data_IF_346060830539
#
_entry.id   IF_346060830539
#
_cell.length_a   1.000
_cell.length_b   1.000
_cell.length_c   1.000
_cell.angle_alpha   90.00
_cell.angle_beta   90.00
_cell.angle_gamma   90.00
#
_symmetry.space_group_name_H-M   'P 1'
#
loop_
_entity.id
_entity.type
_entity.pdbx_description
1 polymer ?
#
# COMPACT_ATOMS: atom_id res chain seq x y z
N UNK A 1 -16.41 7.69 7.93
CA UNK A 1 -15.61 6.52 6.52
C UNK A 1 -14.40 6.30 7.47
N UNK A 2 -14.00 5.07 6.65
CA UNK A 2 -12.78 4.29 7.60
C UNK A 2 -11.82 4.74 5.99
N UNK A 3 -11.69 5.34 5.06
CA UNK A 3 -10.40 6.31 4.18
C UNK A 3 -10.99 7.71 4.48
N UNK A 4 -10.06 8.54 4.92
CA UNK A 4 -9.92 9.98 5.18
C UNK A 4 -9.12 9.98 4.60
N UNK A 5 -9.55 11.10 3.20
CA UNK A 5 -8.46 11.70 2.27
C UNK A 5 -7.22 12.79 2.92
N UNK A 6 -5.41 12.56 2.88
CA UNK A 6 -4.57 13.32 3.75
C UNK A 6 -4.73 15.01 2.88
N UNK A 7 -4.77 15.57 4.01
CA UNK A 7 -4.41 17.12 3.49
C UNK A 7 -3.22 17.25 2.54
N UNK A 8 -2.54 18.43 1.63
CA UNK A 8 -1.45 18.04 0.96
C UNK A 8 -0.09 18.26 2.30
N UNK A 9 -0.44 18.50 3.61
CA UNK A 9 0.50 19.01 4.80
C UNK A 9 0.95 17.76 5.64
N UNK A 10 -0.51 17.05 5.77
CA UNK A 10 -0.49 15.30 6.12
C UNK A 10 0.34 14.72 5.01
N UNK A 11 0.08 14.83 3.94
CA UNK A 11 0.77 14.14 2.98
C UNK A 11 2.60 14.45 2.96
N UNK A 12 2.75 15.56 2.80
CA UNK A 12 4.13 15.75 3.18
C UNK A 12 5.00 15.15 4.55
N UNK A 13 4.38 15.59 5.46
CA UNK A 13 4.82 15.33 6.92
C UNK A 13 4.84 13.29 6.45
N UNK A 14 3.76 12.28 6.36
CA UNK A 14 4.01 11.22 5.96
C UNK A 14 4.99 10.82 5.17
N UNK A 15 5.24 11.46 3.94
CA UNK A 15 6.59 11.16 3.04
C UNK A 15 7.58 11.41 4.06
N UNK A 16 7.71 12.81 4.24
CA UNK A 16 8.72 12.71 4.61
C UNK A 16 9.57 11.59 5.80
N UNK A 17 8.73 11.11 6.52
CA UNK A 17 8.48 9.82 7.28
C UNK A 17 9.69 8.98 6.56
N UNK A 18 8.65 8.28 5.88
CA UNK A 18 9.35 7.44 4.90
C UNK A 18 10.27 7.46 4.11
N UNK A 19 10.65 8.65 3.38
CA UNK A 19 11.94 9.27 2.69
C UNK A 19 13.08 9.27 3.91
N UNK A 20 13.32 9.62 5.34
CA UNK A 20 13.45 9.37 6.46
C UNK A 20 14.16 8.71 6.67
N UNK A 21 13.12 7.00 6.88
CA UNK A 21 13.11 6.27 7.42
C UNK A 21 14.22 5.01 6.03
N UNK A 22 13.61 5.35 4.85
CA UNK A 22 13.35 3.93 3.63
C UNK A 22 14.33 4.83 2.60
N UNK A 23 14.65 5.88 2.48
CA UNK A 23 15.03 6.49 1.60
C UNK A 23 14.66 6.52 0.34
N UNK A 24 12.91 6.53 0.41
CA UNK A 24 12.33 6.10 -0.38
C UNK A 24 12.71 6.62 -2.00
N UNK A 25 12.94 5.84 -3.04
CA UNK A 25 12.78 6.71 -4.32
C UNK A 25 12.20 5.85 -5.57
N UNK A 26 11.05 6.49 -5.64
CA UNK A 26 9.92 5.98 -6.64
C UNK A 26 10.39 6.18 -8.02
N UNK A 27 10.36 4.69 -8.96
CA UNK A 27 10.54 5.31 -10.20
C UNK A 27 9.77 4.00 -11.10
N UNK A 28 9.12 4.17 -12.52
CA UNK A 28 8.56 3.53 -13.10
C UNK A 28 9.32 2.55 -14.12
N UNK A 29 10.85 3.25 -13.88
CA UNK A 29 12.01 2.14 -14.67
C UNK A 29 12.51 1.07 -13.78
N UNK A 30 12.25 -0.18 -14.30
CA UNK A 30 12.82 -1.02 -13.56
C UNK A 30 14.48 -1.07 -13.27
N UNK A 31 15.29 -0.38 -14.28
CA UNK A 31 16.75 -0.39 -13.81
C UNK A 31 16.87 0.55 -12.54
N UNK A 32 15.89 1.32 -12.26
CA UNK A 32 15.57 2.02 -10.96
C UNK A 32 15.23 1.50 -9.48
N UNK A 33 15.17 0.14 -9.65
CA UNK A 33 14.46 -0.51 -8.41
C UNK A 33 15.81 -1.09 -7.52
N UNK A 34 15.70 -1.37 -6.57
CA UNK A 34 14.41 -1.01 -5.69
C UNK A 34 13.89 0.23 -4.91
N UNK A 35 12.76 0.54 -5.20
CA UNK A 35 12.46 1.94 -4.47
C UNK A 35 12.48 2.40 -3.14
N UNK A 36 12.11 1.29 -2.31
CA UNK A 36 13.29 0.97 -0.63
C UNK A 36 14.58 0.62 -0.33
N UNK A 37 15.07 1.41 0.37
CA UNK A 37 15.82 0.79 1.19
C UNK A 37 15.97 0.57 2.49
N UNK A 38 16.00 -0.74 2.96
CA UNK A 38 15.92 -1.41 4.03
C UNK A 38 17.22 -1.74 4.84
N UNK A 39 17.42 -0.44 5.94
CA UNK A 39 19.35 -0.88 6.25
C UNK A 39 18.75 -1.12 7.72
N UNK A 40 17.99 -2.30 7.56
CA UNK A 40 18.31 -2.86 9.43
C UNK A 40 18.34 -4.50 8.96
N UNK A 41 18.81 -5.10 9.35
CA UNK A 41 19.34 -6.50 9.33
C UNK A 41 17.75 -7.41 9.44
N UNK A 42 16.79 -7.28 10.20
CA UNK A 42 15.78 -7.76 10.82
C UNK A 42 14.54 -7.57 10.23
N UNK A 43 14.51 -7.75 8.61
CA UNK A 43 13.40 -7.84 7.81
C UNK A 43 13.04 -9.31 6.56
N UNK A 44 12.15 -9.19 6.67
CA UNK A 44 11.27 -10.52 5.36
C UNK A 44 10.87 -10.21 3.99
N UNK A 45 11.44 -10.62 3.25
CA UNK A 45 10.84 -9.94 1.79
C UNK A 45 10.29 -11.53 1.42
N UNK A 46 8.83 -11.44 0.71
CA UNK A 46 7.96 -12.33 0.18
C UNK A 46 7.33 -11.83 -1.20
N UNK A 47 8.12 -12.48 -1.96
CA UNK A 47 7.98 -12.29 -3.23
C UNK A 47 6.71 -13.61 -3.99
N UNK A 48 5.28 -12.67 -3.66
CA UNK A 48 4.26 -13.33 -4.09
C UNK A 48 4.19 -13.61 -5.61
N UNK A 49 4.10 -14.77 -5.97
CA UNK A 49 3.87 -15.09 -7.28
C UNK A 49 2.64 -15.65 -8.19
N UNK A 50 2.49 -15.72 -9.17
CA UNK A 50 1.66 -15.07 -10.05
C UNK A 50 0.14 -16.53 -9.51
N UNK A 51 0.93 -17.12 -8.49
CA UNK A 51 -0.68 -17.77 -8.22
C UNK A 51 -1.46 -17.55 -7.12
N UNK A 52 -1.39 -16.68 -7.35
CA UNK A 52 -2.77 -15.78 -5.51
C UNK A 52 -3.66 -17.13 -6.42
N UNK A 53 -4.17 -17.04 -5.21
CA UNK A 53 -5.04 -18.49 -5.21
C UNK A 53 -6.21 -17.66 -5.21
N UNK A 54 -7.27 -17.01 -5.93
CA UNK A 54 -8.45 -16.24 -6.71
C UNK A 54 -9.23 -16.89 -5.09
N UNK A 55 -9.40 -18.14 -4.75
CA UNK A 55 -10.14 -18.00 -3.38
C UNK A 55 -9.92 -17.67 -1.88
N UNK A 56 -8.70 -16.88 -2.00
CA UNK A 56 -7.71 -15.90 -0.78
C UNK A 56 -8.70 -15.01 -1.06
N UNK A 57 -9.28 -14.05 -0.02
CA UNK A 57 -9.45 -12.90 0.34
C UNK A 57 -8.20 -12.08 0.98
N UNK A 58 -7.46 -11.51 0.57
CA UNK A 58 -6.04 -10.92 0.74
C UNK A 58 -6.42 -9.87 1.93
N UNK A 59 -8.26 -8.96 1.03
CA UNK A 59 -8.30 -7.65 1.91
C UNK A 59 -8.80 -8.15 2.94
N UNK A 60 -9.18 -9.10 3.55
CA UNK A 60 -9.91 -9.59 4.88
C UNK A 60 -8.62 -9.69 5.71
N UNK A 61 -7.81 -10.93 4.91
CA UNK A 61 -6.37 -11.29 5.96
C UNK A 61 -5.64 -10.22 6.15
N UNK A 62 -5.70 -8.78 5.07
CA UNK A 62 -4.62 -7.76 5.36
C UNK A 62 -5.69 -7.00 6.77
N UNK A 63 -7.07 -6.47 6.49
CA UNK A 63 -7.35 -6.00 7.26
C UNK A 63 -7.39 -6.47 8.79
N UNK A 64 -7.69 -7.68 9.23
CA UNK A 64 -7.41 -8.52 10.39
C UNK A 64 -6.24 -8.32 10.87
N UNK A 65 -5.11 -8.27 10.15
CA UNK A 65 -3.56 -7.98 10.65
C UNK A 65 -3.92 -6.05 10.83
N UNK A 66 -3.89 -5.82 10.25
CA UNK A 66 -4.05 -4.29 10.59
C UNK A 66 -5.00 -4.05 11.55
N UNK A 67 -6.18 -4.69 12.21
CA UNK A 67 -6.48 -4.68 13.62
C UNK A 67 -5.82 -4.69 14.50
N UNK A 68 -4.84 -5.61 14.36
CA UNK A 68 -4.12 -6.41 15.15
C UNK A 68 -2.69 -5.50 15.56
N UNK A 69 -2.63 -4.56 14.74
CA UNK A 69 -1.36 -3.62 14.92
C UNK A 69 -1.80 -2.30 15.34
N UNK A 70 -2.89 -2.10 15.47
CA UNK A 70 -3.59 -0.29 15.70
C UNK A 70 -4.84 -0.68 16.56
N UNK A 71 -4.42 0.38 17.36
CA UNK A 71 -6.09 0.55 18.23
C UNK A 71 -7.37 1.12 17.63
N UNK A 72 -8.42 0.77 18.02
CA UNK A 72 -9.57 1.39 17.08
C UNK A 72 -9.73 2.85 17.11
N UNK A 73 -9.25 3.81 18.13
CA UNK A 73 -8.46 5.22 17.67
C UNK A 73 -7.67 5.78 16.47
N UNK A 74 -6.92 4.61 16.30
CA UNK A 74 -5.80 5.03 15.71
C UNK A 74 -5.74 4.35 14.40
N UNK A 75 -5.32 5.83 12.98
CA UNK A 75 -5.43 5.34 11.83
C UNK A 75 -3.61 4.99 11.29
N UNK A 76 -3.93 4.61 10.15
CA UNK A 76 -3.07 3.90 9.20
C UNK A 76 -2.57 5.16 8.35
N UNK A 77 -1.21 5.41 7.90
CA UNK A 77 -1.28 5.94 6.49
C UNK A 77 -0.91 5.34 5.21
N UNK A 78 -2.22 5.11 4.57
CA UNK A 78 -2.68 5.04 2.87
C UNK A 78 -1.92 5.02 2.12
N UNK A 79 -0.76 5.15 1.84
CA UNK A 79 0.34 5.97 1.40
C UNK A 79 0.31 5.49 -0.45
N UNK A 80 0.09 5.93 -1.83
CA UNK A 80 0.40 5.95 -3.20
C UNK A 80 0.89 7.10 -3.42
N UNK A 81 2.13 6.30 -4.17
CA UNK A 81 3.18 7.68 -4.36
C UNK A 81 2.32 8.16 -5.92
N UNK A 82 1.60 7.54 -6.67
CA UNK A 82 0.72 8.01 -8.22
C UNK A 82 -0.64 8.83 -7.72
N UNK A 83 -1.26 8.76 -6.77
CA UNK A 83 -2.20 9.38 -6.74
C UNK A 83 -2.65 9.60 -5.03
N UNK A 84 -3.51 10.11 -4.75
CA UNK A 84 -4.06 10.56 -3.27
C UNK A 84 -3.90 9.70 -2.48
N UNK A 85 -3.80 10.25 -0.67
CA UNK A 85 -3.24 9.49 0.41
C UNK A 85 -4.04 9.38 1.10
N UNK A 86 -4.57 8.58 2.07
CA UNK A 86 -5.56 8.16 3.21
C UNK A 86 -5.04 7.83 4.03
N UNK A 87 -5.76 8.84 5.93
CA UNK A 87 -5.34 7.98 6.78
C UNK A 87 -6.99 6.59 6.25
N UNK A 88 -6.55 5.57 6.53
CA UNK A 88 -7.18 4.30 6.98
C UNK A 88 -7.06 3.69 8.36
N UNK A 89 -8.52 3.40 9.00
CA UNK A 89 -9.40 3.02 10.06
C UNK A 89 -9.37 1.39 9.87
N UNK A 90 -9.20 0.39 10.44
CA UNK A 90 -9.47 -1.04 10.02
C UNK A 90 -10.34 -1.40 10.98
N UNK A 91 -10.67 -0.76 12.39
CA UNK A 91 -12.04 -0.96 13.26
C UNK A 91 -12.83 -0.28 12.61
N UNK A 92 -13.22 0.59 11.65
CA UNK A 92 -13.94 1.36 11.41
C UNK A 92 -14.55 0.58 10.04
N UNK A 93 -15.96 0.12 9.93
CA UNK A 93 -16.63 -1.06 8.89
C UNK A 93 -16.71 -0.72 7.73
N UNK A 94 -15.69 -1.11 6.53
CA UNK A 94 -16.23 -1.26 5.32
C UNK A 94 -17.47 -0.93 4.99
N UNK A 95 -18.43 0.39 4.54
CA UNK A 95 -19.36 0.55 4.32
C UNK A 95 -20.06 -0.32 2.77
N UNK A 96 -20.86 -0.60 1.94
CA UNK A 96 -20.90 -1.05 0.75
C UNK A 96 -20.27 -0.97 -0.21
N UNK A 97 -18.49 0.20 -0.14
CA UNK A 97 -17.89 0.59 -0.74
C UNK A 97 -16.98 -0.58 -0.92
N UNK A 98 -16.13 -0.88 -2.28
CA UNK A 98 -14.57 -1.25 -2.24
C UNK A 98 -13.56 -0.31 -1.69
N UNK A 99 -12.61 -1.10 -1.48
CA UNK A 99 -10.98 -0.04 -0.70
C UNK A 99 -10.79 0.91 -1.73
N UNK A 100 -10.73 1.94 -0.85
CA UNK A 100 -10.38 3.23 -1.83
C UNK A 100 -8.71 2.80 -2.34
N UNK A 101 -7.64 2.45 -1.60
CA UNK A 101 -6.75 1.81 -2.13
C UNK A 101 -6.69 -0.10 -2.61
N UNK A 102 -7.27 -0.18 -3.75
CA UNK A 102 -7.33 -2.04 -3.89
C UNK A 102 -5.79 -2.70 -3.25
N UNK A 103 -5.98 -3.76 -2.73
CA UNK A 103 -5.17 -4.97 -2.14
C UNK A 103 -4.21 -5.22 -3.68
N UNK A 104 -5.28 -5.73 -4.62
CA UNK A 104 -4.59 -6.05 -6.01
C UNK A 104 -4.17 -4.57 -6.90
N UNK A 105 -2.94 -5.04 -7.06
CA UNK A 105 -2.65 -3.85 -8.21
C UNK A 105 -3.84 -3.57 -9.79
N UNK A 106 -4.56 -2.75 -9.19
CA UNK A 106 -4.74 -2.42 -10.62
C UNK A 106 -3.98 -1.80 -11.80
N UNK A 107 -3.49 -2.92 -12.28
CA UNK A 107 -2.27 -2.89 -13.31
C UNK A 107 -3.16 -1.85 -14.48
N UNK A 108 -2.19 -0.86 -14.79
CA UNK A 108 -2.40 -0.01 -16.20
C UNK A 108 -1.87 -0.71 -17.23
N UNK A 109 -3.07 -2.07 -17.66
CA UNK A 109 -2.34 -3.02 -18.32
C UNK A 109 -2.22 -2.41 -19.98
N UNK A 110 -1.47 -1.79 -20.14
CA UNK A 110 -0.95 -0.87 -21.58
C UNK A 110 -0.56 -2.48 -21.92
N UNK A 111 -2.01 -3.18 -22.99
CA UNK A 111 -1.29 -4.14 -24.04
C UNK A 111 -0.05 -4.07 -25.01
N UNK A 112 0.84 -4.69 -24.64
CA UNK A 112 1.90 -4.47 -25.40
C UNK A 112 2.33 -6.12 -25.05
N UNK A 113 1.44 -7.12 -25.76
CA UNK A 113 1.73 -8.71 -26.28
C UNK A 113 3.07 -8.45 -26.98
N UNK A 114 4.28 -9.34 -26.32
CA UNK A 114 5.07 -9.69 -27.01
C UNK A 114 5.02 -10.02 -28.20
N UNK A 115 5.18 -10.08 -29.20
CA UNK A 115 5.35 -10.63 -30.70
C UNK A 115 5.99 -11.73 -30.28
N UNK A 116 5.66 -12.96 -30.77
CA UNK A 116 6.54 -14.08 -31.26
C UNK A 116 6.88 -13.84 -32.86
#
# INVERSE_FOLDING_TARGET
>A
MNWIELTEAEQEQAWDMINKRFSFSPSIKPDDWPSITINDDDYITFILTNTCDDTLDFEEQCNEVFKSMVSKEEYIFALDWQHECYFFNPHIPKGDHEWTIPFYRTGIITSSSPKI
#
